data_IF_211341191234
#
_entry.id   IF_211341191234
#
_cell.length_a   1.000
_cell.length_b   1.000
_cell.length_c   1.000
_cell.angle_alpha   90.00
_cell.angle_beta   90.00
_cell.angle_gamma   90.00
#
_symmetry.space_group_name_H-M   'P 1'
#
loop_
_entity.id
_entity.type
_entity.pdbx_description
1 polymer ?
#
# COMPACT_ATOMS: atom_id res chain seq x y z
N UNK A 1 7.92 -5.03 -10.59
CA UNK A 1 6.61 -5.58 -10.30
C UNK A 1 6.91 -6.92 -10.32
N UNK A 2 6.94 -7.97 -11.05
CA UNK A 2 7.46 -9.61 -10.89
C UNK A 2 7.82 -9.16 -8.92
N UNK A 3 8.78 -8.46 -8.55
CA UNK A 3 9.37 -8.49 -7.20
C UNK A 3 7.92 -8.46 -6.63
N UNK A 4 6.98 -7.91 -6.83
CA UNK A 4 5.82 -6.96 -6.00
C UNK A 4 4.55 -8.51 -5.62
N UNK A 5 4.58 -9.09 -7.32
CA UNK A 5 3.24 -9.72 -7.29
C UNK A 5 4.25 -11.85 -6.30
N UNK A 6 5.36 -11.18 -6.89
CA UNK A 6 5.89 -12.72 -5.83
C UNK A 6 5.68 -12.65 -4.39
N UNK A 7 5.92 -11.14 -3.45
CA UNK A 7 6.21 -10.88 -2.26
C UNK A 7 4.75 -11.00 -1.59
N UNK A 8 3.43 -10.92 -2.59
CA UNK A 8 2.11 -10.69 -2.21
C UNK A 8 1.84 -12.06 -2.54
N UNK A 9 2.19 -12.80 -3.36
CA UNK A 9 1.98 -14.31 -3.33
C UNK A 9 2.99 -15.11 -2.15
N UNK A 10 4.42 -14.86 -2.22
CA UNK A 10 5.13 -14.86 -0.62
C UNK A 10 4.33 -15.28 0.81
N UNK A 11 3.41 -14.31 0.93
CA UNK A 11 2.73 -13.69 2.00
C UNK A 11 1.80 -14.62 2.32
N UNK A 12 0.63 -14.85 1.28
CA UNK A 12 0.02 -15.62 0.98
C UNK A 12 0.00 -17.29 1.29
N UNK A 13 1.08 -18.09 0.31
CA UNK A 13 1.80 -19.17 0.71
C UNK A 13 2.29 -19.51 1.76
N UNK A 14 3.07 -19.05 2.40
CA UNK A 14 4.02 -18.86 3.85
C UNK A 14 2.92 -18.71 5.23
N UNK A 15 1.62 -18.50 4.86
CA UNK A 15 0.68 -18.34 5.95
C UNK A 15 -0.28 -19.26 6.35
N UNK A 16 0.28 -20.71 7.09
CA UNK A 16 -1.01 -21.77 7.49
C UNK A 16 -2.05 -21.06 8.30
N UNK A 17 -3.13 -21.59 8.28
CA UNK A 17 -4.24 -21.38 9.07
C UNK A 17 -4.41 -22.58 9.78
N UNK A 18 -4.32 -21.94 11.39
CA UNK A 18 -4.47 -23.07 12.13
C UNK A 18 -5.69 -22.83 12.89
N UNK A 19 -6.49 -21.36 13.09
CA UNK A 19 -7.73 -21.50 13.34
C UNK A 19 -8.55 -19.70 13.45
N UNK A 20 -9.79 -19.71 12.56
CA UNK A 20 -10.35 -18.24 12.38
C UNK A 20 -11.38 -18.46 13.11
N UNK A 21 -11.85 -17.29 13.57
CA UNK A 21 -12.80 -17.68 13.71
C UNK A 21 -14.52 -17.49 13.10
N UNK A 22 -14.33 -16.63 11.74
CA UNK A 22 -14.95 -16.17 10.87
C UNK A 22 -14.23 -16.12 9.25
N UNK A 23 -15.25 -16.28 8.29
CA UNK A 23 -14.17 -16.29 7.22
C UNK A 23 -13.04 -14.94 6.84
N UNK A 24 -12.18 -15.46 6.01
CA UNK A 24 -10.96 -14.68 5.91
C UNK A 24 -10.95 -13.30 5.63
N UNK A 25 -11.83 -13.29 4.84
CA UNK A 25 -12.28 -12.22 4.07
C UNK A 25 -13.43 -11.03 5.12
N UNK A 26 -13.96 -11.52 6.15
CA UNK A 26 -14.30 -10.69 7.65
C UNK A 26 -13.82 -10.45 8.23
N UNK A 27 -12.17 -11.20 8.66
CA UNK A 27 -11.13 -10.06 9.29
C UNK A 27 -10.67 -9.36 8.84
N UNK A 28 -10.77 -8.06 9.40
CA UNK A 28 -9.97 -6.62 9.30
C UNK A 28 -9.10 -6.67 9.70
N UNK A 29 -7.71 -6.53 9.22
CA UNK A 29 -6.30 -5.97 9.97
C UNK A 29 -6.50 -4.34 9.27
N UNK A 30 -6.73 -3.04 10.42
CA UNK A 30 -6.79 -1.77 10.14
C UNK A 30 -5.45 -0.99 10.52
N UNK A 31 -4.34 -1.42 11.03
CA UNK A 31 -3.03 -1.12 11.28
C UNK A 31 -1.67 -2.05 10.57
N UNK A 32 -1.15 -0.84 10.52
CA UNK A 32 -0.18 -1.35 9.90
C UNK A 32 1.36 -1.81 10.72
N UNK A 33 0.72 -1.65 11.99
CA UNK A 33 1.83 -2.32 13.08
C UNK A 33 1.49 -3.28 13.52
N UNK A 34 2.76 -3.80 13.84
CA UNK A 34 2.69 -5.23 14.78
C UNK A 34 3.33 -5.30 16.14
N UNK A 35 3.00 -6.05 17.11
CA UNK A 35 3.43 -5.82 18.14
C UNK A 35 3.88 -7.82 18.36
N UNK A 36 4.67 -7.69 20.07
CA UNK A 36 5.29 -9.38 20.14
C UNK A 36 4.88 -9.26 21.66
N UNK A 37 4.04 -9.68 21.71
CA UNK A 37 3.10 -9.89 23.25
C UNK A 37 3.47 -10.64 24.89
N UNK A 38 5.17 -10.33 24.11
CA UNK A 38 5.95 -11.29 25.83
C UNK A 38 5.86 -10.41 26.96
N UNK A 39 5.30 -9.00 26.89
CA UNK A 39 5.30 -8.33 28.25
C UNK A 39 3.99 -8.21 28.34
N UNK A 40 3.14 -8.24 27.29
CA UNK A 40 1.61 -8.36 27.67
C UNK A 40 1.08 -9.63 28.25
N UNK A 41 1.62 -10.66 28.13
CA UNK A 41 1.79 -12.12 29.11
C UNK A 41 2.31 -12.28 30.11
N UNK A 42 2.90 -10.80 30.69
CA UNK A 42 3.85 -10.85 32.21
C UNK A 42 2.35 -10.23 33.23
N UNK A 43 0.75 -9.71 32.60
CA UNK A 43 0.13 -8.82 33.35
C UNK A 43 0.40 -7.22 32.75
N UNK A 44 1.25 -6.96 31.86
CA UNK A 44 1.58 -5.51 31.81
C UNK A 44 0.52 -5.21 30.12
N UNK A 45 -0.40 -4.36 30.45
CA UNK A 45 -1.04 -3.75 29.26
C UNK A 45 -0.93 -2.73 29.16
N UNK A 46 -0.24 -1.33 29.42
CA UNK A 46 -0.17 -0.68 29.61
C UNK A 46 0.13 -0.24 27.93
N UNK A 47 -0.49 0.54 26.77
CA UNK A 47 -0.33 0.44 25.57
C UNK A 47 -0.30 -0.38 24.49
N UNK A 48 -1.11 -1.69 24.93
CA UNK A 48 -1.71 -2.78 24.19
C UNK A 48 -2.44 -2.35 23.44
N UNK A 49 -2.40 -2.25 21.99
CA UNK A 49 -3.23 -2.38 20.92
C UNK A 49 -3.76 -3.58 20.59
N UNK A 50 -5.50 -3.78 20.72
CA UNK A 50 -5.72 -4.90 20.13
C UNK A 50 -5.59 -4.80 18.52
N UNK A 51 -5.73 -4.10 17.74
CA UNK A 51 -5.79 -3.70 16.42
C UNK A 51 -4.03 -4.11 15.83
N UNK A 52 -3.39 -4.12 16.40
CA UNK A 52 -2.36 -5.06 15.88
C UNK A 52 -1.94 -6.39 15.94
N UNK A 53 -1.14 -6.74 14.54
CA UNK A 53 -1.12 -8.36 14.86
C UNK A 53 -0.12 -8.97 15.76
N UNK A 54 -0.17 -9.74 16.41
CA UNK A 54 0.33 -10.24 17.23
C UNK A 54 1.90 -11.46 16.43
N UNK A 55 2.55 -11.11 16.89
CA UNK A 55 3.92 -12.44 16.42
C UNK A 55 4.20 -12.40 17.28
N UNK A 56 4.29 -14.09 17.33
CA UNK A 56 5.18 -15.19 18.66
C UNK A 56 6.17 -15.97 17.93
N UNK A 57 7.31 -15.56 18.39
CA UNK A 57 9.09 -16.64 17.80
C UNK A 57 9.39 -17.42 19.36
N UNK A 58 10.19 -17.58 19.04
CA UNK A 58 11.25 -18.48 20.41
C UNK A 58 11.12 -18.05 21.35
N UNK A 59 11.18 -16.41 21.53
CA UNK A 59 11.31 -15.79 22.61
C UNK A 59 9.83 -16.08 23.49
N UNK A 60 8.44 -15.95 23.13
CA UNK A 60 7.48 -15.48 23.75
C UNK A 60 7.43 -17.63 24.34
N UNK A 61 7.30 -18.22 22.65
CA UNK A 61 7.00 -19.84 23.44
C UNK A 61 8.18 -19.82 24.46
N UNK A 62 9.14 -19.59 24.55
CA UNK A 62 10.28 -20.16 25.44
C UNK A 62 10.00 -20.12 26.48
N UNK A 63 9.58 -18.31 26.57
CA UNK A 63 8.62 -17.48 28.06
C UNK A 63 7.88 -18.31 28.52
N UNK A 64 6.66 -18.96 27.80
CA UNK A 64 5.58 -19.83 28.18
C UNK A 64 6.03 -20.91 28.66
N UNK A 65 6.64 -21.99 27.75
CA UNK A 65 7.07 -23.22 28.06
C UNK A 65 7.89 -23.65 29.52
N UNK A 66 8.54 -22.34 29.88
CA UNK A 66 9.45 -22.47 31.18
C UNK A 66 8.40 -21.82 32.54
N UNK A 67 6.81 -21.66 32.11
CA UNK A 67 5.88 -21.59 33.28
C UNK A 67 5.19 -22.83 33.57
N UNK A 68 4.95 -22.46 35.10
CA UNK A 68 3.98 -23.84 35.67
C UNK A 68 2.41 -23.63 33.92
N UNK A 69 2.18 -25.21 34.29
CA UNK A 69 0.89 -24.66 33.56
C UNK A 69 -0.52 -23.97 33.52
N UNK A 70 -0.56 -23.73 35.05
CA UNK A 70 -1.59 -23.01 35.18
C UNK A 70 -1.42 -21.96 35.33
N UNK A 71 -0.17 -21.16 35.34
CA UNK A 71 0.67 -19.69 35.37
C UNK A 71 0.52 -19.67 34.20
N UNK A 72 1.07 -20.37 32.75
CA UNK A 72 1.01 -20.32 31.53
C UNK A 72 -0.36 -20.20 31.01
N UNK A 73 -1.27 -20.49 31.06
CA UNK A 73 -3.06 -20.35 31.26
C UNK A 73 -3.55 -19.40 31.12
N UNK A 74 -2.79 -18.96 32.47
CA UNK A 74 -3.90 -17.54 32.77
C UNK A 74 -3.24 -16.71 32.18
N UNK A 75 -1.56 -16.70 31.52
CA UNK A 75 -0.75 -15.67 30.75
C UNK A 75 -1.52 -15.74 29.65
N UNK A 76 -1.83 -16.58 28.80
CA UNK A 76 -2.66 -16.89 27.69
C UNK A 76 -4.29 -16.36 27.54
N UNK A 77 -4.73 -16.58 28.64
CA UNK A 77 -6.13 -16.09 29.11
C UNK A 77 -5.94 -14.52 28.83
N UNK A 78 -5.21 -14.01 29.80
CA UNK A 78 -4.54 -12.99 30.01
C UNK A 78 -4.90 -11.86 28.56
N UNK A 79 -4.19 -12.22 28.03
CA UNK A 79 -3.68 -11.62 26.72
C UNK A 79 -4.71 -11.53 25.95
N UNK A 80 -5.10 -13.19 25.34
CA UNK A 80 -6.31 -13.41 24.24
C UNK A 80 -7.57 -12.40 24.39
N UNK A 81 -7.77 -12.46 25.90
CA UNK A 81 -9.50 -11.38 26.19
C UNK A 81 -9.15 -10.07 25.98
N UNK A 82 -7.51 -9.68 25.14
CA UNK A 82 -8.01 -8.13 24.95
C UNK A 82 -8.26 -8.38 23.42
N UNK A 83 -8.64 -9.64 23.08
CA UNK A 83 -8.83 -9.71 21.19
C UNK A 83 -8.15 -8.88 20.76
N UNK A 84 -6.36 -9.62 20.48
CA UNK A 84 -6.20 -9.48 19.28
C UNK A 84 -6.61 -9.65 18.09
N UNK A 85 -6.56 -8.43 16.82
CA UNK A 85 -6.77 -8.96 15.53
C UNK A 85 -6.11 -10.22 14.87
N UNK A 86 -5.00 -10.64 15.52
CA UNK A 86 -4.78 -11.95 14.78
C UNK A 86 -3.10 -12.08 15.64
N UNK A 87 -2.61 -13.57 15.81
CA UNK A 87 -1.62 -13.91 16.44
C UNK A 87 -1.04 -14.74 15.07
N UNK A 88 0.15 -14.84 14.97
CA UNK A 88 0.78 -15.33 14.48
C UNK A 88 2.22 -15.97 15.00
N UNK A 89 2.12 -17.50 14.67
CA UNK A 89 3.48 -18.07 15.03
C UNK A 89 4.66 -18.29 13.82
N UNK A 90 5.29 -18.18 13.81
CA UNK A 90 6.67 -17.78 12.85
C UNK A 90 7.65 -18.93 13.26
N UNK A 91 8.40 -19.28 12.41
CA UNK A 91 9.68 -20.31 12.45
C UNK A 91 8.75 -21.77 12.33
N UNK A 92 7.68 -22.01 12.02
CA UNK A 92 7.18 -23.39 12.01
C UNK A 92 7.25 -23.82 13.36
N UNK A 93 7.13 -23.34 14.53
CA UNK A 93 6.99 -24.00 16.22
C UNK A 93 5.46 -25.17 16.38
N UNK A 94 5.80 -25.89 16.84
CA UNK A 94 4.15 -26.57 17.11
C UNK A 94 3.58 -25.42 18.27
N UNK A 95 2.32 -25.96 17.88
CA UNK A 95 1.24 -24.93 18.60
C UNK A 95 0.88 -26.14 19.16
N UNK A 96 0.53 -25.53 20.65
CA UNK A 96 -0.04 -27.17 21.90
C UNK A 96 -1.58 -26.66 21.95
N UNK A 97 -2.27 -27.93 22.06
CA UNK A 97 -3.57 -27.81 21.76
C UNK A 97 -4.25 -26.81 22.65
N UNK A 98 -3.56 -26.37 23.90
CA UNK A 98 -4.12 -25.96 24.93
C UNK A 98 -4.01 -23.93 24.24
N UNK A 99 -2.98 -24.38 23.61
CA UNK A 99 -2.93 -22.49 22.82
C UNK A 99 -4.11 -22.43 21.74
N UNK A 100 -4.00 -23.50 21.11
CA UNK A 100 -5.61 -23.72 19.74
C UNK A 100 -6.90 -23.68 20.89
N UNK A 101 -6.76 -23.91 21.72
CA UNK A 101 -8.44 -24.20 22.58
C UNK A 101 -8.35 -22.58 23.09
N UNK A 102 -7.44 -21.94 23.55
CA UNK A 102 -7.76 -21.09 24.00
C UNK A 102 -8.00 -19.67 23.04
N UNK A 103 -7.03 -19.74 21.95
CA UNK A 103 -7.49 -18.89 20.52
C UNK A 103 -9.06 -19.49 20.24
N UNK A 104 -9.57 -19.96 20.41
CA UNK A 104 -10.71 -20.31 20.22
C UNK A 104 -11.92 -19.91 21.04
N UNK A 105 -11.22 -20.05 22.04
CA UNK A 105 -12.33 -19.84 23.22
C UNK A 105 -12.50 -17.69 23.27
N UNK A 106 -11.47 -17.52 22.83
CA UNK A 106 -11.53 -15.98 22.87
C UNK A 106 -11.45 -15.11 21.36
N UNK A 107 -11.77 -16.25 20.11
CA UNK A 107 -11.81 -15.81 18.75
C UNK A 107 -11.06 -14.98 18.28
N UNK A 108 -9.83 -15.52 18.64
CA UNK A 108 -8.35 -14.85 18.40
C UNK A 108 -7.94 -15.83 16.93
N UNK A 109 -8.07 -14.64 15.74
CA UNK A 109 -7.37 -15.66 14.58
C UNK A 109 -5.52 -16.14 15.03
N UNK A 110 -5.36 -17.69 14.69
CA UNK A 110 -4.43 -17.86 14.86
C UNK A 110 -3.68 -18.26 13.19
N UNK A 111 -2.57 -18.20 13.18
CA UNK A 111 -1.63 -18.29 11.61
C UNK A 111 -0.55 -18.73 12.20
N UNK A 112 0.04 -19.65 11.36
CA UNK A 112 1.73 -20.21 11.25
C UNK A 112 2.41 -19.86 10.00
N UNK A 113 3.30 -19.43 10.11
CA UNK A 113 4.32 -19.40 9.17
C UNK A 113 5.88 -20.08 9.58
N UNK A 114 6.65 -20.86 8.52
CA UNK A 114 8.16 -21.46 8.62
C UNK A 114 8.86 -20.57 8.32
N UNK A 115 8.56 -19.07 7.84
CA UNK A 115 9.71 -17.98 7.91
C UNK A 115 9.88 -18.02 9.53
N UNK A 116 11.32 -17.12 9.57
CA UNK A 116 11.93 -16.57 10.56
C UNK A 116 11.03 -15.38 11.40
N UNK A 117 11.22 -15.18 12.36
CA UNK A 117 10.40 -13.72 12.85
C UNK A 117 10.98 -12.14 12.64
N UNK A 118 11.96 -12.11 11.82
CA UNK A 118 12.67 -10.74 12.27
C UNK A 118 12.17 -10.64 10.34
N UNK A 119 12.78 -11.72 9.68
CA UNK A 119 12.36 -11.70 7.91
C UNK A 119 10.76 -11.11 7.71
N UNK A 120 9.76 -12.13 8.58
CA UNK A 120 8.60 -12.12 8.20
C UNK A 120 7.62 -11.11 8.93
N UNK A 121 8.40 -10.49 9.95
CA UNK A 121 8.41 -9.22 10.58
C UNK A 121 8.27 -7.81 9.69
N UNK A 122 9.24 -7.96 9.19
CA UNK A 122 9.48 -7.12 8.38
C UNK A 122 8.66 -7.43 6.65
N UNK A 123 8.77 -8.25 6.65
CA UNK A 123 7.70 -8.42 4.97
C UNK A 123 6.39 -8.51 5.30
N UNK A 124 5.76 -8.63 6.38
CA UNK A 124 4.14 -8.06 7.13
C UNK A 124 4.24 -6.54 6.90
N UNK A 125 5.07 -5.85 7.78
CA UNK A 125 4.93 -4.40 7.95
C UNK A 125 4.98 -3.54 6.53
N UNK A 126 5.91 -4.52 5.56
CA UNK A 126 6.00 -3.77 4.25
C UNK A 126 4.93 -4.08 3.85
N UNK A 127 4.40 -5.31 3.24
CA UNK A 127 3.20 -5.65 3.22
C UNK A 127 1.90 -4.83 3.39
N UNK A 128 1.56 -4.60 4.93
CA UNK A 128 0.67 -3.71 5.44
C UNK A 128 0.63 -2.23 5.36
N UNK A 129 2.04 -1.98 4.80
CA UNK A 129 2.31 -0.22 4.57
C UNK A 129 1.56 -0.19 3.19
N UNK A 130 1.85 -1.25 2.72
CA UNK A 130 1.39 -0.45 0.92
C UNK A 130 -0.50 -1.18 1.02
N UNK A 131 -0.87 -1.99 1.53
CA UNK A 131 -2.39 -2.10 1.69
C UNK A 131 -2.95 -1.28 2.16
N UNK A 132 -2.31 -0.46 3.22
CA UNK A 132 -3.29 0.36 4.31
C UNK A 132 -3.08 1.77 3.22
N UNK A 133 -2.05 1.94 3.13
CA UNK A 133 -1.54 3.37 1.90
C UNK A 133 -2.90 3.94 1.78
N UNK A 134 -2.63 5.26 2.33
CA UNK A 134 -4.01 5.95 2.00
C UNK A 134 -4.12 6.50 0.73
N UNK A 135 -5.35 6.06 0.13
CA UNK A 135 -5.69 6.23 -1.19
C UNK A 135 -6.46 8.12 -1.87
N UNK A 136 -6.40 7.51 -3.14
CA UNK A 136 -7.36 8.87 -3.00
C UNK A 136 -7.13 8.36 -5.26
N UNK A 137 -8.20 8.64 -5.55
CA UNK A 137 -8.13 9.13 -7.29
C UNK A 137 -8.17 10.12 -7.90
N UNK A 138 -7.52 10.84 -8.60
CA UNK A 138 -7.64 12.03 -9.32
C UNK A 138 -7.74 11.97 -10.53
N UNK A 139 -8.58 12.42 -11.66
CA UNK A 139 -8.80 12.93 -12.59
C UNK A 139 -7.48 13.58 -13.17
N UNK A 140 -6.50 12.80 -14.28
CA UNK A 140 -5.44 13.15 -15.18
C UNK A 140 -4.64 12.35 -15.59
N UNK A 141 -3.32 12.43 -16.38
CA UNK A 141 -3.02 11.40 -16.64
C UNK A 141 -1.57 11.78 -15.79
N UNK A 142 -0.49 10.67 -15.59
CA UNK A 142 0.70 10.03 -15.32
C UNK A 142 1.43 9.47 -15.83
N UNK A 143 2.61 10.37 -16.39
CA UNK A 143 3.29 9.73 -17.05
C UNK A 143 5.19 10.11 -16.84
N UNK A 144 5.81 9.25 -17.11
CA UNK A 144 7.18 9.42 -17.04
C UNK A 144 8.33 10.21 -17.82
N UNK A 145 8.60 11.44 -17.55
CA UNK A 145 9.70 11.79 -18.36
C UNK A 145 10.88 12.03 -17.89
N UNK A 146 11.34 11.74 -18.30
CA UNK A 146 13.25 11.27 -18.12
C UNK A 146 13.87 11.06 -16.90
N UNK A 147 12.56 9.93 -16.26
CA UNK A 147 12.55 9.56 -15.05
C UNK A 147 12.09 10.08 -14.20
N UNK A 148 11.21 11.23 -14.43
CA UNK A 148 10.38 11.64 -13.15
C UNK A 148 8.91 11.18 -13.49
N UNK A 149 8.40 11.34 -12.34
CA UNK A 149 6.71 11.21 -12.31
C UNK A 149 6.04 12.64 -12.65
N UNK A 150 5.55 12.72 -13.81
CA UNK A 150 4.27 14.26 -14.19
C UNK A 150 2.75 13.47 -13.83
N UNK A 151 2.62 14.25 -12.75
CA UNK A 151 1.17 14.02 -13.35
C UNK A 151 0.69 15.44 -13.99
N UNK A 152 -0.59 15.37 -14.81
CA UNK A 152 -0.87 16.42 -15.75
C UNK A 152 -2.27 16.06 -15.14
N UNK A 153 -2.97 17.85 -14.91
CA UNK A 153 -4.05 17.84 -14.50
C UNK A 153 -4.24 19.01 -15.14
N UNK A 154 -5.99 19.57 -14.94
CA UNK A 154 -6.67 20.35 -15.83
C UNK A 154 -7.86 19.87 -16.04
N UNK A 155 -8.74 20.93 -17.06
CA UNK A 155 -9.94 20.61 -16.72
C UNK A 155 -10.13 19.89 -18.11
N UNK A 156 -11.60 18.88 -18.05
CA UNK A 156 -11.83 18.12 -19.06
C UNK A 156 -11.54 19.02 -20.58
N UNK A 157 -11.36 18.31 -21.64
CA UNK A 157 -10.66 18.65 -22.60
C UNK A 157 -9.56 19.71 -22.86
N UNK A 158 -8.80 19.98 -21.58
CA UNK A 158 -7.82 20.64 -21.73
C UNK A 158 -6.39 20.52 -22.77
N UNK A 159 -6.30 18.65 -23.46
CA UNK A 159 -5.36 17.94 -24.05
C UNK A 159 -4.76 17.84 -23.33
N UNK A 160 -4.87 16.87 -22.01
CA UNK A 160 -3.75 15.93 -21.08
C UNK A 160 -3.75 14.52 -21.59
N UNK A 161 -4.46 14.24 -22.92
CA UNK A 161 -3.98 13.09 -23.12
C UNK A 161 -3.71 12.53 -24.18
N UNK A 162 -3.49 14.08 -25.75
CA UNK A 162 -3.04 14.17 -26.73
C UNK A 162 -1.50 14.49 -25.84
N UNK A 163 -1.34 15.65 -24.87
CA UNK A 163 -0.07 15.73 -23.99
C UNK A 163 0.88 14.07 -24.12
N UNK A 164 -0.20 13.44 -23.56
CA UNK A 164 0.63 11.80 -22.94
C UNK A 164 1.13 11.18 -24.60
N UNK A 165 0.56 11.38 -25.09
CA UNK A 165 0.58 11.01 -26.56
C UNK A 165 1.39 11.30 -27.37
N UNK A 166 1.66 12.57 -27.22
CA UNK A 166 3.31 13.25 -27.86
C UNK A 166 4.70 13.04 -26.99
N UNK A 167 4.17 12.82 -26.30
CA UNK A 167 5.10 12.38 -25.38
C UNK A 167 5.66 11.01 -25.13
N UNK A 168 4.62 9.98 -25.55
CA UNK A 168 5.01 8.19 -25.68
C UNK A 168 5.76 8.46 -26.49
N UNK A 169 5.51 9.49 -28.06
CA UNK A 169 5.72 8.88 -29.28
C UNK A 169 7.93 9.81 -29.17
N UNK A 170 7.77 10.49 -27.94
CA UNK A 170 9.11 11.05 -27.82
C UNK A 170 9.76 10.03 -26.65
N UNK A 171 9.33 8.93 -26.68
CA UNK A 171 10.27 7.93 -25.67
C UNK A 171 9.88 8.05 -24.19
N UNK A 172 9.20 8.74 -23.83
CA UNK A 172 8.48 8.86 -22.63
C UNK A 172 7.21 7.76 -22.29
N UNK A 173 7.18 7.05 -20.41
CA UNK A 173 6.58 6.66 -20.78
C UNK A 173 4.65 6.50 -20.21
N UNK A 174 3.83 6.16 -20.58
CA UNK A 174 2.27 6.32 -19.96
C UNK A 174 2.33 5.63 -18.66
N UNK A 175 1.45 6.04 -17.43
CA UNK A 175 1.10 5.43 -16.27
C UNK A 175 -0.12 4.75 -16.41
N UNK A 176 -0.82 6.55 -16.59
CA UNK A 176 -2.31 6.42 -16.32
C UNK A 176 -2.66 7.53 -16.89
N UNK A 177 -3.96 6.96 -17.96
CA UNK A 177 -4.41 8.25 -18.60
C UNK A 177 -6.35 8.30 -17.71
N UNK A 178 -6.58 9.61 -17.73
CA UNK A 178 -7.75 9.96 -17.17
C UNK A 178 -7.93 9.60 -15.45
N UNK A 179 -7.92 8.50 -15.33
CA UNK A 179 -7.43 8.08 -13.73
C UNK A 179 -6.54 7.86 -13.22
N UNK A 180 -6.19 8.84 -12.40
CA UNK A 180 -4.53 8.23 -11.26
C UNK A 180 -5.37 7.73 -10.13
N UNK A 181 -5.19 6.50 -9.86
CA UNK A 181 -4.81 6.11 -8.30
C UNK A 181 -3.34 6.93 -7.69
N UNK A 182 -3.65 7.52 -6.51
CA UNK A 182 -2.84 7.77 -5.86
C UNK A 182 -2.36 6.84 -4.69
N UNK A 183 -1.19 6.65 -3.79
CA UNK A 183 -0.86 6.34 -2.89
C UNK A 183 0.36 7.00 -1.99
N UNK A 184 -0.36 7.15 -0.94
CA UNK A 184 1.14 7.27 0.16
C UNK A 184 1.68 6.62 0.42
N UNK A 185 3.15 6.28 -0.06
CA UNK A 185 3.41 5.35 0.36
C UNK A 185 4.86 5.78 1.51
N UNK A 186 4.62 6.62 1.88
CA UNK A 186 5.50 6.96 3.13
C UNK A 186 5.64 8.52 3.15
N UNK A 187 5.85 9.74 4.24
CA UNK A 187 5.74 10.85 4.49
C UNK A 187 6.10 11.75 3.46
N UNK A 188 7.08 11.26 2.50
CA UNK A 188 7.55 12.23 1.64
C UNK A 188 7.07 11.71 0.07
N UNK A 189 6.42 10.17 -0.07
CA UNK A 189 6.40 9.83 -1.71
C UNK A 189 5.09 9.59 -1.24
N UNK A 190 4.91 9.68 -3.01
CA UNK A 190 3.43 9.93 -3.62
C UNK A 190 3.80 8.27 -5.17
N UNK A 191 2.73 7.43 -5.33
CA UNK A 191 2.98 6.22 -6.13
C UNK A 191 1.85 6.40 -6.81
N UNK A 192 1.81 6.60 -8.12
CA UNK A 192 0.38 6.81 -9.01
C UNK A 192 0.66 5.72 -9.86
N UNK A 193 -0.15 5.10 -10.36
CA UNK A 193 -1.17 4.06 -10.98
C UNK A 193 -2.46 4.03 -11.70
N UNK A 194 -2.13 3.17 -13.16
CA UNK A 194 -3.52 3.03 -13.58
C UNK A 194 -4.41 2.24 -13.12
N UNK A 195 -5.98 2.49 -12.60
CA UNK A 195 -6.88 1.66 -12.31
C UNK A 195 -6.78 0.09 -13.48
N UNK A 196 -7.09 -0.95 -12.55
CA UNK A 196 -6.89 -1.97 -13.28
C UNK A 196 -7.29 -2.61 -15.12
N UNK A 197 -8.35 -2.19 -14.77
CA UNK A 197 -9.63 -1.83 -15.57
C UNK A 197 -9.24 -1.54 -16.85
N UNK A 198 -8.67 -0.24 -16.58
CA UNK A 198 -8.28 0.95 -18.25
C UNK A 198 -6.59 1.00 -17.89
N UNK A 199 -6.16 -0.13 -17.54
CA UNK A 199 -4.38 0.41 -17.51
C UNK A 199 -4.16 0.16 -19.24
N UNK A 200 -3.20 1.33 -19.60
CA UNK A 200 -2.90 1.48 -20.69
C UNK A 200 -3.45 2.23 -21.68
N UNK A 201 -4.80 1.89 -21.62
CA UNK A 201 -5.81 2.87 -22.49
C UNK A 201 -5.68 4.08 -22.33
N UNK A 202 -6.09 5.07 -23.29
CA UNK A 202 -5.59 6.33 -23.67
C UNK A 202 -6.78 6.65 -24.37
N UNK A 203 -7.99 7.69 -24.04
CA UNK A 203 -9.13 8.81 -24.75
C UNK A 203 -8.63 9.46 -25.57
N UNK A 204 -9.04 9.72 -27.01
CA UNK A 204 -8.45 10.20 -27.79
C UNK A 204 -9.62 11.17 -28.78
N UNK A 205 -9.83 12.10 -28.49
CA UNK A 205 -10.78 12.59 -29.58
C UNK A 205 -10.67 12.56 -30.46
N UNK A 206 -11.81 12.36 -31.03
CA UNK A 206 -12.10 12.09 -32.74
C UNK A 206 -11.40 10.55 -33.19
N UNK A 207 -11.04 9.83 -32.28
CA UNK A 207 -10.39 8.82 -32.36
C UNK A 207 -10.85 7.48 -31.81
N UNK A 208 -11.34 7.71 -30.74
CA UNK A 208 -11.47 6.52 -29.31
C UNK A 208 -10.23 6.60 -27.98
N UNK A 209 -10.75 5.07 -27.75
CA UNK A 209 -10.09 4.76 -26.99
C UNK A 209 -8.93 3.89 -27.46
N UNK A 210 -7.65 4.20 -27.33
CA UNK A 210 -6.51 3.39 -27.78
C UNK A 210 -5.99 2.70 -26.87
N UNK A 211 -4.94 1.54 -26.85
CA UNK A 211 -4.24 0.68 -26.04
C UNK A 211 -3.02 1.27 -26.75
N UNK A 212 -2.33 1.94 -25.87
CA UNK A 212 -1.31 2.51 -26.18
C UNK A 212 0.04 1.57 -25.55
N UNK A 213 -0.01 0.20 -24.98
CA UNK A 213 0.81 -0.84 -25.17
C UNK A 213 0.51 -1.25 -26.58
N UNK A 214 -0.22 -1.61 -27.13
CA UNK A 214 -0.25 -2.14 -28.56
C UNK A 214 0.21 -1.50 -29.37
N UNK A 215 -0.05 0.25 -29.18
CA UNK A 215 0.32 0.69 -30.47
C UNK A 215 1.50 1.18 -30.18
N UNK A 216 2.28 1.76 -29.30
CA UNK A 216 4.04 1.74 -29.16
C UNK A 216 4.75 0.97 -28.60
N UNK A 217 4.45 -0.20 -27.54
CA UNK A 217 5.05 -1.22 -27.44
C UNK A 217 4.99 -1.38 -25.65
N UNK A 218 5.84 -1.98 -25.25
CA UNK A 218 5.91 -2.59 -24.32
C UNK A 218 6.95 -1.20 -23.43
N UNK A 219 7.58 -0.84 -24.29
CA UNK A 219 9.07 0.19 -23.25
C UNK A 219 7.92 1.41 -23.78
N UNK A 220 7.01 1.99 -24.30
CA UNK A 220 5.99 3.06 -23.94
C UNK A 220 5.27 3.12 -22.64
N UNK A 221 5.35 2.47 -21.66
CA UNK A 221 4.03 2.24 -20.74
C UNK A 221 4.90 1.39 -19.48
N UNK A 222 4.50 2.15 -18.57
CA UNK A 222 5.05 1.56 -16.96
C UNK A 222 3.39 1.35 -16.35
N UNK A 223 3.56 0.70 -14.75
CA UNK A 223 2.33 -0.04 -14.20
C UNK A 223 2.63 1.43 -12.92
N UNK A 224 3.06 1.68 -12.45
CA UNK A 224 3.60 2.67 -11.39
C UNK A 224 4.40 3.49 -11.72
N UNK A 225 4.90 4.81 -10.80
CA UNK A 225 5.48 5.49 -10.88
C UNK A 225 5.54 6.58 -9.89
N UNK A 226 6.60 7.39 -9.03
CA UNK A 226 6.32 8.52 -8.48
C UNK A 226 5.96 9.74 -8.78
N UNK A 227 5.24 10.61 -7.90
CA UNK A 227 4.80 11.16 -8.51
C UNK A 227 5.73 12.68 -7.97
N UNK A 228 6.42 13.45 -8.84
CA UNK A 228 7.67 14.27 -8.70
C UNK A 228 7.46 15.65 -8.49
N UNK A 229 6.27 15.85 -9.59
CA UNK A 229 5.72 16.85 -10.10
C UNK A 229 4.68 16.76 -10.36
N UNK A 230 3.54 18.26 -10.59
CA UNK A 230 2.30 18.28 -11.03
C UNK A 230 2.65 19.14 -12.02
N UNK A 231 1.69 19.12 -13.31
CA UNK A 231 1.42 20.36 -14.94
C UNK A 231 0.56 20.13 -14.72
N UNK A 232 -0.21 21.91 -14.48
CA UNK A 232 -1.67 22.07 -14.39
C UNK A 232 -1.92 22.76 -15.74
N UNK A 233 -2.96 22.10 -16.61
CA UNK A 233 -3.55 22.72 -18.09
C UNK A 233 -4.40 23.76 -17.49
N UNK A 234 -4.73 25.27 -17.87
CA UNK A 234 -5.62 25.55 -17.60
C UNK A 234 -5.79 26.77 -19.12
N UNK A 235 -7.04 27.56 -19.35
CA UNK A 235 -7.38 27.87 -20.62
C UNK A 235 -6.82 29.35 -20.16
N UNK A 236 -5.87 29.96 -21.04
CA UNK A 236 -5.26 30.88 -21.04
C UNK A 236 -6.24 32.33 -20.47
N UNK A 237 -5.79 32.75 -19.49
CA UNK A 237 -6.05 34.00 -18.68
C UNK A 237 -5.47 35.24 -18.50
N UNK A 238 -5.90 36.15 -19.56
CA UNK A 238 -5.13 37.66 -19.71
C UNK A 238 -4.87 38.11 -18.28
N UNK A 239 -6.07 37.87 -17.21
CA UNK A 239 -5.64 38.98 -16.16
C UNK A 239 -4.78 38.36 -15.03
N UNK A 240 -3.94 37.02 -15.30
CA UNK A 240 -3.14 36.23 -14.91
C UNK A 240 -1.74 36.70 -15.27
N UNK A 241 -0.85 36.51 -14.44
CA UNK A 241 0.35 36.60 -14.89
C UNK A 241 1.27 34.89 -14.52
N UNK A 242 1.50 34.94 -15.72
CA UNK A 242 2.29 33.02 -15.24
C UNK A 242 3.59 33.11 -15.40
N UNK A 243 4.23 32.60 -14.42
CA UNK A 243 5.65 32.30 -14.40
C UNK A 243 6.04 31.67 -15.70
N UNK A 244 7.09 32.18 -16.27
CA UNK A 244 7.55 31.98 -17.37
C UNK A 244 8.97 31.50 -17.26
N UNK A 245 9.63 31.76 -16.44
CA UNK A 245 11.01 31.08 -16.06
C UNK A 245 11.03 30.66 -15.21
N UNK A 246 9.52 29.45 -14.92
CA UNK A 246 9.58 28.98 -13.69
C UNK A 246 10.53 28.90 -12.61
N UNK A 247 10.59 30.42 -12.21
CA UNK A 247 11.47 31.00 -10.81
C UNK A 247 10.38 30.94 -9.32
N UNK A 248 9.16 30.60 -9.34
CA UNK A 248 8.41 30.89 -8.89
C UNK A 248 8.19 28.93 -8.21
N UNK A 249 8.40 28.84 -6.66
CA UNK A 249 7.98 27.37 -6.31
C UNK A 249 6.35 27.23 -5.94
N UNK A 250 5.92 27.22 -6.57
CA UNK A 250 4.67 26.67 -6.66
C UNK A 250 4.12 25.33 -5.58
N UNK A 251 3.14 24.92 -4.94
CA UNK A 251 3.12 23.64 -4.53
C UNK A 251 1.41 23.31 -4.27
N UNK A 252 1.12 21.87 -4.98
CA UNK A 252 0.02 21.71 -4.56
C UNK A 252 -0.28 20.29 -3.55
N UNK A 253 -0.87 20.31 -2.53
CA UNK A 253 -1.19 19.21 -1.91
C UNK A 253 -1.67 17.88 -2.12
N UNK A 254 -1.09 16.76 -1.79
CA UNK A 254 -1.85 15.48 -1.96
C UNK A 254 -1.31 14.52 -1.09
N UNK A 255 -2.84 13.98 -0.40
CA UNK A 255 -2.83 13.13 0.54
C UNK A 255 -1.22 13.72 1.96
N UNK A 256 -1.72 14.75 2.09
CA UNK A 256 -0.87 15.72 3.31
C UNK A 256 0.66 16.07 2.65
N UNK A 257 1.23 15.38 1.68
CA UNK A 257 2.68 16.03 0.62
C UNK A 257 2.57 17.22 -0.43
N UNK A 258 3.47 18.11 -0.19
CA UNK A 258 3.46 19.12 -0.88
C UNK A 258 4.47 18.41 -1.97
N UNK A 259 3.49 19.11 -3.03
CA UNK A 259 4.08 18.18 -4.43
C UNK A 259 4.21 19.53 -5.43
N UNK A 260 5.84 19.81 -6.12
CA UNK A 260 5.75 20.78 -7.07
C UNK A 260 4.59 21.26 -7.63
N UNK A 261 4.10 22.25 -8.52
CA UNK A 261 3.14 22.16 -9.54
C UNK A 261 3.65 23.90 -10.41
N UNK A 262 3.58 23.46 -11.94
CA UNK A 262 3.71 24.37 -13.05
C UNK A 262 2.55 24.28 -13.50
N UNK A 263 1.57 25.65 -13.38
CA UNK A 263 0.57 25.86 -14.48
C UNK A 263 0.87 26.50 -15.83
N UNK A 264 0.88 25.86 -16.71
CA UNK A 264 0.81 25.71 -18.18
C UNK A 264 -0.44 26.19 -19.03
N UNK A 265 -0.70 27.36 -19.17
CA UNK A 265 -1.86 28.09 -20.09
C UNK A 265 -1.55 27.58 -21.52
N UNK A 266 -3.07 27.34 -21.59
CA UNK A 266 -3.30 26.37 -23.15
C UNK A 266 -4.41 27.59 -23.99
N UNK A 267 -4.05 27.33 -25.21
CA UNK A 267 -4.75 28.46 -26.28
C UNK A 267 -5.74 27.31 -26.64
#
# INVERSE_FOLDING_TARGET
EPYRRQRQMCIRDSLEIIYLPKPADEILITTNEVNRPGIVMTGYTDYFDADRVQILGWTEFGFLLNMEPEKRRRALQYWLALHPAAAVVTRGLDIPDYFVEECKAHQVPLLRTQEETSPFLATLIAYLNAELAPRITRHGVLVEVYGEGVLITGESGAGKSEAAVELIKRGHRLIADDAVEIRKVSDKTLIGASPSNIRHFVELRGIGIINARRIFGMGAVKNTEKIDMVIQLEAWDSTKAYDRLGLDNEYTRILDIQVPVITVPIT
#
